data_IF_306274165770
#
_entry.id   IF_306274165770
#
_cell.length_a   1.000
_cell.length_b   1.000
_cell.length_c   1.000
_cell.angle_alpha   90.00
_cell.angle_beta   90.00
_cell.angle_gamma   90.00
#
_symmetry.space_group_name_H-M   'P 1'
#
loop_
_entity.id
_entity.type
_entity.pdbx_description
1 polymer ?
#
# COMPACT_ATOMS: atom_id res chain seq x y z
N UNK A 1 35.37 31.34 18.94
CA UNK A 1 34.28 30.65 19.07
C UNK A 1 33.21 31.13 17.95
N UNK A 2 32.50 30.45 16.67
CA UNK A 2 31.79 31.14 15.92
C UNK A 2 31.17 30.08 15.98
N UNK A 3 29.53 31.14 16.58
CA UNK A 3 27.92 30.81 16.88
C UNK A 3 27.54 30.20 15.82
N UNK A 4 28.43 31.41 14.73
CA UNK A 4 27.34 31.22 13.34
C UNK A 4 27.42 29.63 12.62
N UNK A 5 28.41 28.44 12.79
CA UNK A 5 28.35 27.73 12.66
C UNK A 5 27.35 26.66 13.07
N UNK A 6 27.47 26.86 14.39
CA UNK A 6 26.81 25.80 15.11
C UNK A 6 25.18 26.35 14.71
N UNK A 7 24.94 27.50 14.86
CA UNK A 7 23.92 27.92 14.40
C UNK A 7 23.04 27.45 12.98
N UNK A 8 23.99 27.23 11.92
CA UNK A 8 24.23 26.94 10.39
C UNK A 8 23.70 25.27 10.46
N UNK A 9 24.53 24.72 11.41
CA UNK A 9 24.46 23.52 11.54
C UNK A 9 22.86 22.79 12.26
N UNK A 10 22.63 23.33 13.29
CA UNK A 10 21.31 23.58 13.62
C UNK A 10 20.24 23.59 12.83
N UNK A 11 20.18 24.62 11.78
CA UNK A 11 19.37 24.98 10.90
C UNK A 11 19.53 23.79 9.68
N UNK A 12 20.49 23.53 9.30
CA UNK A 12 20.81 22.66 8.42
C UNK A 12 19.96 21.23 8.96
N UNK A 13 20.32 20.70 10.38
CA UNK A 13 19.13 19.47 10.93
C UNK A 13 17.81 19.64 11.33
N UNK A 14 17.33 20.76 11.58
CA UNK A 14 15.99 21.34 11.48
C UNK A 14 15.09 21.00 9.93
N UNK A 15 16.05 21.47 9.14
CA UNK A 15 15.82 20.84 7.16
C UNK A 15 15.91 18.99 7.01
N UNK A 16 16.27 18.56 8.28
CA UNK A 16 16.41 17.35 8.24
C UNK A 16 14.74 16.57 8.40
N UNK A 17 13.57 17.08 7.81
CA UNK A 17 12.49 16.45 7.33
C UNK A 17 11.98 16.54 8.66
N UNK A 18 11.36 17.08 9.19
CA UNK A 18 9.74 16.87 9.93
C UNK A 18 9.19 15.66 8.62
N UNK A 19 9.22 14.27 8.29
CA UNK A 19 8.71 13.57 7.40
C UNK A 19 7.78 12.82 8.37
N UNK A 20 6.27 13.50 8.11
CA UNK A 20 5.15 12.87 8.87
C UNK A 20 5.16 11.51 8.36
N UNK A 21 5.46 10.40 8.92
CA UNK A 21 5.65 8.98 8.56
C UNK A 21 3.90 8.46 7.78
N UNK A 22 4.40 8.37 6.42
CA UNK A 22 3.80 8.14 5.72
C UNK A 22 2.92 6.64 5.50
N UNK A 23 1.82 6.42 6.08
CA UNK A 23 1.56 5.23 6.24
C UNK A 23 0.35 4.87 5.19
N UNK A 24 0.81 3.60 4.57
CA UNK A 24 -0.14 3.15 3.20
C UNK A 24 -0.87 1.51 4.12
N UNK A 25 -1.68 1.25 3.43
CA UNK A 25 -2.76 0.07 3.74
C UNK A 25 -3.12 -0.82 2.54
N UNK A 26 -2.43 -2.09 2.94
CA UNK A 26 -2.87 -3.20 1.96
C UNK A 26 -3.79 -3.70 1.91
N UNK A 27 -5.01 -3.98 1.10
CA UNK A 27 -6.05 -4.81 1.34
C UNK A 27 -6.30 -5.82 -0.75
N UNK A 28 -6.08 -6.71 -0.14
CA UNK A 28 -5.93 -8.14 -1.02
C UNK A 28 -7.76 -8.19 -0.93
N UNK A 29 -7.81 -8.91 -2.62
CA UNK A 29 -8.93 -8.74 -3.14
C UNK A 29 -9.95 -10.18 -2.21
N UNK A 30 -9.58 -10.75 -1.75
CA UNK A 30 -10.42 -11.66 -0.17
C UNK A 30 -10.40 -11.03 0.93
N UNK A 31 -9.98 -9.60 1.07
CA UNK A 31 -10.07 -8.50 2.22
C UNK A 31 -11.23 -7.74 1.97
N UNK A 32 -12.39 -7.93 1.17
CA UNK A 32 -13.12 -6.37 1.09
C UNK A 32 -14.07 -6.28 2.44
N UNK A 33 -13.70 -6.35 3.26
CA UNK A 33 -14.38 -6.26 4.43
C UNK A 33 -15.01 -4.95 5.05
N UNK A 34 -16.42 -4.57 5.14
CA UNK A 34 -16.97 -3.34 5.49
C UNK A 34 -16.41 -2.69 6.44
N UNK A 35 -15.89 -3.79 7.46
CA UNK A 35 -14.77 -3.31 8.73
C UNK A 35 -13.62 -3.36 8.41
N UNK A 36 -12.94 -3.08 7.64
CA UNK A 36 -11.72 -3.67 7.79
C UNK A 36 -10.60 -3.53 8.22
N UNK A 37 -9.88 -4.19 9.23
CA UNK A 37 -9.55 -4.38 10.61
C UNK A 37 -7.85 -3.57 10.57
N UNK A 38 -7.42 -3.73 9.45
CA UNK A 38 -6.04 -3.01 9.36
C UNK A 38 -6.20 -1.20 9.02
N UNK A 39 -7.27 -0.80 8.32
CA UNK A 39 -7.39 0.27 8.12
C UNK A 39 -9.06 1.42 8.76
N UNK A 40 -9.16 0.78 10.18
CA UNK A 40 -10.32 1.25 10.89
C UNK A 40 -9.76 2.38 11.80
N UNK A 41 -7.99 2.42 11.88
CA UNK A 41 -7.46 3.70 12.61
C UNK A 41 -6.94 4.73 12.04
N UNK A 42 -7.29 4.21 10.42
CA UNK A 42 -6.61 5.05 9.16
C UNK A 42 -6.85 6.43 9.25
N UNK A 43 -5.44 6.85 9.41
CA UNK A 43 -5.79 8.70 8.98
C UNK A 43 -6.36 9.47 7.88
N UNK A 44 -6.63 10.79 7.52
CA UNK A 44 -6.88 11.64 6.19
C UNK A 44 -5.93 11.60 5.33
N UNK A 45 -4.51 11.29 5.73
CA UNK A 45 -3.07 11.24 5.06
C UNK A 45 -2.49 10.30 4.78
N UNK A 46 -3.62 9.10 5.17
CA UNK A 46 -2.84 7.34 5.04
C UNK A 46 -3.09 7.17 3.72
N UNK A 47 -2.58 6.35 2.59
CA UNK A 47 -3.52 5.97 1.32
C UNK A 47 -3.29 4.39 1.68
N UNK A 48 -4.61 3.97 0.90
CA UNK A 48 -5.14 2.36 1.18
C UNK A 48 -4.25 1.84 -0.78
N UNK A 49 -3.81 1.04 -0.67
CA UNK A 49 -3.57 0.11 -1.83
C UNK A 49 -4.21 -0.93 -1.93
N UNK A 50 -4.79 -0.86 -3.81
CA UNK A 50 -5.25 -2.11 -4.21
C UNK A 50 -4.76 -2.39 -5.27
N UNK A 51 -4.54 -3.46 -5.91
CA UNK A 51 -4.29 -3.79 -6.80
C UNK A 51 -4.34 -5.11 -7.69
N UNK A 52 -4.73 -5.16 -9.17
CA UNK A 52 -5.82 -6.14 -9.71
C UNK A 52 -4.41 -6.59 -10.61
N UNK A 53 -3.41 -7.27 -10.16
CA UNK A 53 -2.54 -7.84 -10.58
C UNK A 53 -2.70 -9.13 -11.50
N UNK A 54 -1.82 -9.18 -12.60
CA UNK A 54 -1.82 -10.36 -13.50
C UNK A 54 -1.64 -11.68 -12.64
N UNK A 55 -0.23 -11.44 -12.22
CA UNK A 55 0.58 -12.39 -11.96
C UNK A 55 -0.23 -13.34 -10.95
N UNK A 56 -1.05 -12.68 -10.40
CA UNK A 56 -2.20 -13.17 -9.01
C UNK A 56 -3.24 -13.80 -9.99
N UNK A 57 -3.87 -13.16 -10.72
CA UNK A 57 -5.00 -13.41 -11.35
C UNK A 57 -4.56 -14.57 -12.16
N UNK A 58 -3.53 -14.94 -13.44
CA UNK A 58 -3.02 -16.14 -13.71
C UNK A 58 -2.36 -17.18 -13.41
N UNK A 59 -2.24 -17.24 -12.03
CA UNK A 59 -1.57 -18.07 -11.12
C UNK A 59 -1.60 -19.89 -11.38
N UNK A 60 -3.05 -19.75 -11.77
CA UNK A 60 -3.83 -20.90 -11.77
C UNK A 60 -5.24 -20.48 -12.70
N UNK A 61 -5.46 -21.81 -13.16
CA UNK A 61 -6.65 -21.71 -14.13
C UNK A 61 -7.87 -21.21 -13.46
N UNK A 62 -7.65 -20.61 -12.70
CA UNK A 62 -9.31 -20.00 -12.10
C UNK A 62 -10.13 -20.07 -13.07
N UNK A 63 -11.24 -20.13 -12.33
CA UNK A 63 -12.47 -20.21 -13.32
C UNK A 63 -12.88 -18.44 -13.80
N UNK A 64 -13.26 -18.16 -15.08
CA UNK A 64 -13.53 -16.65 -15.33
C UNK A 64 -14.44 -15.83 -14.40
N UNK A 65 -15.71 -16.61 -13.99
CA UNK A 65 -16.66 -16.64 -13.26
C UNK A 65 -16.28 -16.11 -11.66
N UNK A 66 -15.42 -16.77 -11.27
CA UNK A 66 -14.46 -16.03 -10.06
C UNK A 66 -13.59 -15.10 -10.30
N UNK A 67 -12.55 -14.87 -11.21
CA UNK A 67 -12.15 -13.71 -11.89
C UNK A 67 -12.68 -12.50 -11.72
N UNK A 68 -14.27 -12.53 -12.75
CA UNK A 68 -14.98 -11.15 -12.64
C UNK A 68 -15.72 -11.17 -11.56
N UNK A 69 -15.97 -12.13 -10.50
CA UNK A 69 -16.61 -11.84 -9.12
C UNK A 69 -15.33 -10.95 -8.46
N UNK A 70 -14.08 -11.30 -8.16
CA UNK A 70 -13.25 -10.58 -7.17
C UNK A 70 -13.23 -9.43 -7.85
N UNK A 71 -12.60 -9.39 -9.57
CA UNK A 71 -12.23 -7.96 -10.02
C UNK A 71 -13.39 -6.99 -9.67
N UNK A 72 -14.88 -7.09 -9.81
CA UNK A 72 -15.86 -6.33 -9.93
C UNK A 72 -16.04 -6.11 -7.96
N UNK A 73 -15.98 -6.96 -7.57
CA UNK A 73 -15.82 -6.69 -6.15
C UNK A 73 -14.98 -5.68 -5.53
N UNK A 74 -13.28 -6.06 -5.98
CA UNK A 74 -12.46 -4.87 -5.57
C UNK A 74 -12.68 -2.96 -6.01
N UNK A 75 -13.15 -3.03 -7.33
CA UNK A 75 -13.85 -1.85 -7.60
C UNK A 75 -14.92 -1.21 -7.38
N UNK A 76 -16.09 -2.41 -6.51
CA UNK A 76 -17.23 -1.75 -5.87
C UNK A 76 -16.16 -1.44 -4.88
N UNK A 77 -15.35 -2.24 -4.30
CA UNK A 77 -14.79 -1.93 -2.62
C UNK A 77 -14.42 -0.66 -2.76
N UNK A 78 -13.31 -0.02 -3.73
CA UNK A 78 -12.62 1.15 -3.91
C UNK A 78 -13.68 2.74 -4.06
N UNK A 79 -14.76 2.26 -4.93
CA UNK A 79 -15.97 3.31 -4.88
C UNK A 79 -16.71 2.86 -3.56
N UNK A 80 -16.48 2.11 -2.95
CA UNK A 80 -17.21 2.37 -1.64
C UNK A 80 -16.22 2.92 -0.21
N UNK A 81 -14.94 2.62 -0.45
CA UNK A 81 -13.64 3.77 0.26
C UNK A 81 -13.91 5.00 0.06
N UNK A 82 -13.81 5.47 -1.64
CA UNK A 82 -13.44 6.47 -1.97
C UNK A 82 -14.78 7.69 -1.35
N UNK A 83 -16.33 6.85 -1.57
CA UNK A 83 -17.63 7.75 -0.76
C UNK A 83 -17.21 7.56 0.48
N UNK A 84 -16.34 6.97 1.59
CA UNK A 84 -16.14 7.34 2.93
C UNK A 84 -14.86 8.74 2.81
N UNK A 85 -14.06 9.12 2.11
CA UNK A 85 -13.31 10.04 1.99
C UNK A 85 -11.98 9.34 2.34
N UNK A 86 -12.01 8.15 2.33
CA UNK A 86 -10.92 7.66 2.18
C UNK A 86 -9.78 7.52 1.23
N UNK A 87 -8.09 7.75 0.45
CA UNK A 87 -7.27 7.73 -0.20
C UNK A 87 -7.40 6.27 -0.61
N UNK A 88 -7.14 6.04 -1.87
CA UNK A 88 -7.36 5.11 -2.25
C UNK A 88 -6.23 5.15 -3.88
N UNK A 89 -5.44 4.62 -3.43
CA UNK A 89 -4.32 4.35 -4.60
C UNK A 89 -4.71 2.90 -5.29
N UNK A 90 -5.21 2.90 -6.85
CA UNK A 90 -5.79 1.60 -7.27
C UNK A 90 -5.00 1.93 -8.62
N UNK A 91 -4.78 0.03 -9.01
CA UNK A 91 -4.31 -0.22 -10.35
C UNK A 91 -5.55 -1.16 -10.76
N UNK A 92 -5.80 -0.63 -12.05
CA UNK A 92 -6.49 -1.73 -12.69
C UNK A 92 -5.82 -2.51 -13.47
N UNK A 93 -6.24 -4.04 -13.85
CA UNK A 93 -5.20 -4.65 -14.56
C UNK A 93 -5.09 -4.70 -15.95
N UNK A 94 -3.99 -5.10 -16.29
CA UNK A 94 -3.30 -5.03 -17.76
C UNK A 94 -2.54 -6.04 -17.52
N UNK A 95 -2.02 -6.80 -18.48
CA UNK A 95 -0.90 -8.59 -18.76
C UNK A 95 0.69 -7.51 -17.83
N UNK A 96 0.21 -6.81 -17.91
CA UNK A 96 2.02 -6.47 -17.13
C UNK A 96 1.83 -5.81 -15.70
N UNK A 97 1.07 -5.56 -15.46
CA UNK A 97 0.56 -5.40 -13.98
C UNK A 97 1.07 -7.02 -12.60
N UNK A 98 2.40 -6.31 -12.16
CA UNK A 98 2.46 -7.64 -11.11
C UNK A 98 2.52 -7.30 -9.52
N UNK A 99 2.30 -7.74 -9.06
CA UNK A 99 1.70 -7.12 -7.53
C UNK A 99 2.76 -6.37 -6.91
N UNK A 100 3.72 -7.45 -6.94
CA UNK A 100 4.92 -7.32 -6.29
C UNK A 100 5.59 -5.55 -6.69
N UNK A 101 6.05 -5.57 -8.10
CA UNK A 101 6.56 -4.88 -8.59
C UNK A 101 5.75 -3.36 -8.59
N UNK A 102 4.20 -3.33 -8.92
CA UNK A 102 3.31 -2.61 -8.90
C UNK A 102 3.48 -1.84 -6.67
N UNK A 103 3.47 -2.35 -6.36
CA UNK A 103 3.54 -1.89 -5.06
C UNK A 103 4.93 -1.12 -4.71
N UNK A 104 5.85 -2.25 -5.00
CA UNK A 104 7.57 -1.45 -4.77
C UNK A 104 7.35 -0.11 -5.25
N UNK A 105 6.62 0.44 -6.44
CA UNK A 105 6.66 1.91 -7.67
C UNK A 105 6.03 2.67 -6.57
N UNK A 106 4.74 2.35 -5.93
CA UNK A 106 3.46 3.31 -5.38
C UNK A 106 4.44 3.62 -3.81
N UNK A 107 4.90 2.59 -3.42
CA UNK A 107 5.72 2.81 -2.06
C UNK A 107 6.88 3.13 -1.95
N UNK A 108 7.78 3.37 -3.15
CA UNK A 108 8.90 4.36 -3.80
C UNK A 108 8.22 5.46 -3.84
N UNK A 109 7.62 6.31 -4.88
CA UNK A 109 7.16 7.09 -5.31
C UNK A 109 6.61 7.75 -4.31
N UNK A 110 5.50 7.54 -3.69
CA UNK A 110 4.73 8.30 -2.46
C UNK A 110 5.72 8.48 -1.28
N UNK A 111 6.69 7.60 -1.24
CA UNK A 111 8.02 7.94 0.15
C UNK A 111 7.02 7.23 1.26
N UNK A 112 6.26 6.23 1.29
CA UNK A 112 5.75 5.52 2.41
C UNK A 112 7.14 4.63 3.26
N UNK A 113 6.86 5.27 4.62
CA UNK A 113 7.86 4.57 5.31
C UNK A 113 6.96 3.62 6.59
N UNK A 114 5.90 3.38 6.34
CA UNK A 114 5.24 2.37 6.99
C UNK A 114 3.77 1.82 6.30
N UNK A 115 4.23 0.63 6.53
CA UNK A 115 2.47 -0.57 5.68
C UNK A 115 2.22 -1.35 6.48
N UNK A 116 0.94 -1.38 6.60
CA UNK A 116 0.02 -2.26 6.85
C UNK A 116 -0.72 -2.77 6.30
N UNK A 117 -1.23 -4.30 6.98
CA UNK A 117 -1.82 -5.63 6.14
C UNK A 117 -2.99 -5.83 7.13
N UNK A 118 -3.72 -6.65 6.63
CA UNK A 118 -4.83 -7.55 7.80
C UNK A 118 -3.98 -8.77 7.29
N UNK A 119 -3.32 -9.44 8.49
CA UNK A 119 -2.54 -11.04 8.34
C UNK A 119 -3.54 -11.96 7.35
N UNK A 120 -2.64 -12.44 6.65
CA UNK A 120 -3.39 -13.96 6.32
C UNK A 120 -2.76 -14.94 6.33
N UNK A 121 -3.46 -16.23 6.34
CA UNK A 121 -3.33 -17.93 6.75
C UNK A 121 -2.29 -18.21 6.01
N UNK A 122 -2.46 -17.19 4.27
CA UNK A 122 -1.54 -18.00 3.44
C UNK A 122 -0.35 -17.56 3.29
N UNK A 123 0.50 -18.47 3.19
CA UNK A 123 2.13 -18.24 3.67
C UNK A 123 2.50 -17.16 2.16
N UNK A 124 2.13 -17.57 0.82
CA UNK A 124 3.09 -16.50 -0.03
C UNK A 124 2.83 -14.93 -0.27
N UNK A 125 1.52 -14.51 -0.25
CA UNK A 125 1.34 -13.03 0.22
C UNK A 125 1.82 -12.48 1.21
N UNK A 126 1.95 -13.73 2.33
CA UNK A 126 2.21 -12.65 3.67
C UNK A 126 4.29 -12.65 3.57
N UNK A 127 5.06 -13.67 2.92
CA UNK A 127 5.92 -13.50 2.60
C UNK A 127 6.52 -12.89 1.92
N UNK A 128 5.78 -12.71 0.57
CA UNK A 128 5.60 -11.61 -0.55
C UNK A 128 5.87 -9.86 0.44
N UNK A 129 5.00 -9.61 0.89
CA UNK A 129 4.37 -7.96 1.71
C UNK A 129 5.77 -7.94 2.92
N UNK A 130 6.22 -8.93 3.29
CA UNK A 130 7.59 -8.70 4.30
C UNK A 130 8.88 -8.68 3.63
N UNK A 131 9.00 -9.37 2.40
CA UNK A 131 10.36 -9.14 1.40
C UNK A 131 10.10 -7.85 0.99
N UNK A 132 9.41 -7.16 0.11
CA UNK A 132 8.65 -5.79 -0.17
C UNK A 132 8.94 -4.76 1.37
N UNK A 133 8.75 -5.03 2.30
CA UNK A 133 9.33 -4.21 3.26
C UNK A 133 10.61 -4.54 4.09
N UNK A 134 11.03 -5.08 4.00
CA UNK A 134 12.34 -6.15 4.03
C UNK A 134 13.34 -4.92 3.31
N UNK A 135 12.88 -5.36 1.87
CA UNK A 135 13.87 -4.61 0.54
C UNK A 135 13.61 -2.86 0.71
N UNK A 136 12.71 -2.70 0.90
CA UNK A 136 12.74 -0.95 1.04
C UNK A 136 13.17 -0.42 2.40
N UNK A 137 13.45 -1.00 3.54
CA UNK A 137 13.48 -0.42 4.69
C UNK A 137 12.54 -0.14 5.71
N UNK A 138 11.00 -0.29 5.19
CA UNK A 138 9.89 0.05 5.62
C UNK A 138 9.18 -0.88 6.77
N UNK A 139 8.80 -0.21 7.57
CA UNK A 139 8.22 -0.58 8.99
C UNK A 139 6.68 -1.57 8.92
#
# INVERSE_FOLDING_TARGET
MNTTLYQELAARNDAKKDTTMKTAYVILGNQLLRNHPAIVDSKDDDVIIMIEAHDICSKLNYHKHKLVLVIASMRNYRDHLLSLGKKVEYIEMDETIKFKQSLEAILTDQGISKLKWMETSDIPPQKMLIDVCTKLSIS
#
